data_IF_729939585361
#
_entry.id   IF_729939585361
#
_cell.length_a   1.000
_cell.length_b   1.000
_cell.length_c   1.000
_cell.angle_alpha   90.00
_cell.angle_beta   90.00
_cell.angle_gamma   90.00
#
_symmetry.space_group_name_H-M   'P 1'
#
loop_
_entity.id
_entity.type
_entity.pdbx_description
1 polymer ?
#
# COMPACT_ATOMS: atom_id res chain seq x y z
N UNK A 1 -22.37 21.02 -47.51
CA UNK A 1 -21.97 21.18 -45.89
C UNK A 1 -21.56 22.34 -45.63
N UNK A 2 -22.01 23.41 -44.72
CA UNK A 2 -22.10 24.79 -44.37
C UNK A 2 -20.65 24.42 -43.87
N UNK A 3 -20.03 25.88 -44.10
CA UNK A 3 -18.72 26.28 -43.62
C UNK A 3 -18.77 26.32 -42.16
N UNK A 4 -20.02 26.98 -41.94
CA UNK A 4 -20.36 26.92 -40.27
C UNK A 4 -20.28 26.42 -39.68
N UNK A 5 -20.70 25.01 -39.97
CA UNK A 5 -21.02 23.37 -39.57
C UNK A 5 -19.74 22.97 -39.74
N UNK A 6 -18.73 23.39 -40.12
CA UNK A 6 -17.64 22.36 -40.28
C UNK A 6 -16.62 23.24 -39.10
N UNK A 7 -16.84 24.68 -38.92
CA UNK A 7 -16.15 25.37 -37.67
C UNK A 7 -16.78 24.92 -36.19
N UNK A 8 -17.80 24.24 -36.11
CA UNK A 8 -18.66 24.50 -34.57
C UNK A 8 -17.63 22.81 -34.96
N UNK A 9 -17.92 21.80 -35.66
CA UNK A 9 -17.75 20.66 -35.11
C UNK A 9 -16.25 20.04 -34.82
N UNK A 10 -15.64 21.10 -35.18
CA UNK A 10 -13.95 21.52 -35.02
C UNK A 10 -13.37 21.99 -33.65
N UNK A 11 -14.27 22.90 -33.74
CA UNK A 11 -13.71 23.31 -32.20
C UNK A 11 -14.01 22.17 -30.86
N UNK A 12 -15.43 21.59 -31.30
CA UNK A 12 -16.34 20.45 -30.47
C UNK A 12 -15.37 19.11 -30.08
N UNK A 13 -14.35 18.62 -31.27
CA UNK A 13 -13.79 17.99 -31.42
C UNK A 13 -12.29 18.54 -30.86
N UNK A 14 -11.58 19.64 -30.62
CA UNK A 14 -10.71 20.00 -30.12
C UNK A 14 -11.00 20.61 -28.49
N UNK A 15 -12.17 20.55 -28.36
CA UNK A 15 -12.45 21.00 -26.98
C UNK A 15 -12.36 19.41 -26.51
N UNK A 16 -12.72 18.47 -27.02
CA UNK A 16 -12.94 17.08 -26.30
C UNK A 16 -11.47 16.22 -25.98
N UNK A 17 -10.47 17.19 -27.36
CA UNK A 17 -9.19 16.42 -27.30
C UNK A 17 -8.70 16.80 -25.93
N UNK A 18 -8.61 17.47 -26.10
CA UNK A 18 -8.21 18.91 -24.70
C UNK A 18 -8.90 18.37 -23.36
N UNK A 19 -9.69 18.06 -23.25
CA UNK A 19 -10.82 17.43 -22.22
C UNK A 19 -9.92 15.79 -21.57
N UNK A 20 -9.52 14.77 -22.63
CA UNK A 20 -8.77 13.73 -22.72
C UNK A 20 -7.66 13.82 -22.26
N UNK A 21 -7.03 14.73 -22.81
CA UNK A 21 -5.72 15.09 -22.68
C UNK A 21 -5.40 15.26 -21.06
N UNK A 22 -5.89 16.15 -20.70
CA UNK A 22 -6.35 16.28 -19.24
C UNK A 22 -6.42 15.74 -18.02
N UNK A 23 -7.70 14.42 -18.83
CA UNK A 23 -7.69 13.32 -17.88
C UNK A 23 -6.80 12.54 -17.76
N UNK A 24 -6.31 12.50 -18.79
CA UNK A 24 -5.16 11.43 -19.06
C UNK A 24 -3.81 11.80 -17.50
N UNK A 25 -3.79 13.47 -17.94
CA UNK A 25 -2.60 13.29 -17.00
C UNK A 25 -3.02 13.24 -15.30
N UNK A 26 -4.46 14.24 -15.12
CA UNK A 26 -4.96 13.55 -13.63
C UNK A 26 -4.32 11.89 -12.99
N UNK A 27 -5.35 11.07 -14.25
CA UNK A 27 -5.01 9.87 -13.52
C UNK A 27 -3.75 9.13 -13.35
N UNK A 28 -2.57 9.37 -14.62
CA UNK A 28 -1.61 9.15 -14.60
C UNK A 28 -0.82 9.51 -13.22
N UNK A 29 -1.02 10.74 -12.59
CA UNK A 29 -0.88 11.74 -11.34
C UNK A 29 -1.13 11.15 -10.29
N UNK A 30 -2.58 10.53 -10.21
CA UNK A 30 -3.31 9.94 -9.07
C UNK A 30 -2.45 8.66 -8.94
N UNK A 31 -2.61 8.04 -10.03
CA UNK A 31 -1.94 6.12 -10.29
C UNK A 31 -0.64 6.43 -9.41
N UNK A 32 -0.01 7.28 -9.75
CA UNK A 32 1.73 7.04 -9.58
C UNK A 32 1.49 7.27 -8.21
N UNK A 33 0.98 8.41 -7.46
CA UNK A 33 0.94 8.63 -5.99
C UNK A 33 0.29 7.64 -5.17
N UNK A 34 -0.51 6.78 -5.65
CA UNK A 34 -1.14 5.69 -5.31
C UNK A 34 0.01 4.10 -5.04
N UNK A 35 0.94 4.28 -6.08
CA UNK A 35 1.35 2.94 -6.17
C UNK A 35 2.43 3.23 -5.26
N UNK A 36 2.64 1.78 -4.89
CA UNK A 36 3.86 1.38 -3.77
C UNK A 36 5.33 1.25 -4.21
N UNK A 37 6.13 2.43 -4.13
CA UNK A 37 7.63 2.04 -4.46
C UNK A 37 8.01 0.86 -3.19
N UNK A 38 9.46 0.72 -4.21
CA UNK A 38 10.43 -0.35 -2.86
C UNK A 38 11.03 1.08 -1.67
N UNK A 39 11.00 1.48 -1.90
CA UNK A 39 11.36 2.56 -0.56
C UNK A 39 10.67 2.59 0.01
N UNK A 40 9.17 2.44 -0.19
CA UNK A 40 8.08 2.52 0.97
C UNK A 40 7.68 0.85 1.75
N UNK A 41 8.46 -0.09 0.71
CA UNK A 41 8.27 -1.59 1.37
C UNK A 41 8.87 -0.94 2.43
N UNK A 42 9.73 -1.09 1.86
CA UNK A 42 11.00 -0.84 3.22
C UNK A 42 10.89 -0.39 4.15
N UNK A 43 10.80 1.10 4.09
CA UNK A 43 10.18 2.04 5.28
C UNK A 43 9.14 1.17 6.26
N UNK A 44 8.28 0.13 5.55
CA UNK A 44 6.91 -0.53 6.42
C UNK A 44 7.75 -1.67 7.11
N UNK A 45 8.56 -2.26 6.20
CA UNK A 45 9.24 -3.07 7.23
C UNK A 45 10.49 -2.14 8.56
N UNK A 46 10.91 -1.15 8.43
CA UNK A 46 11.37 -0.98 9.39
C UNK A 46 10.45 -0.51 10.34
N UNK A 47 9.42 0.16 10.21
CA UNK A 47 8.59 0.83 11.36
C UNK A 47 8.11 -0.60 11.76
N UNK A 48 7.75 -1.51 11.39
CA UNK A 48 7.19 -2.99 12.00
C UNK A 48 8.27 -3.32 12.44
N UNK A 49 9.99 -3.55 12.48
CA UNK A 49 10.69 -3.83 13.41
C UNK A 49 10.54 -2.98 14.80
N UNK A 50 10.98 -1.43 14.63
CA UNK A 50 10.77 -0.75 15.24
C UNK A 50 9.78 -0.92 16.44
N UNK A 51 8.03 -1.04 15.91
CA UNK A 51 7.11 -1.18 16.84
C UNK A 51 7.16 -2.40 17.36
N UNK A 52 7.64 -3.65 17.01
CA UNK A 52 8.02 -4.94 17.68
C UNK A 52 8.71 -5.12 18.99
N UNK A 53 9.57 -3.85 19.20
CA UNK A 53 10.72 -3.45 20.05
C UNK A 53 11.37 -4.42 20.62
N UNK A 54 11.60 -4.45 21.72
CA UNK A 54 12.73 -5.20 22.51
C UNK A 54 12.35 -6.78 22.05
N UNK A 55 11.29 -7.40 21.69
CA UNK A 55 11.44 -8.70 20.92
C UNK A 55 12.11 -8.43 19.81
N UNK A 56 12.16 -7.50 18.55
CA UNK A 56 13.10 -7.41 17.53
C UNK A 56 14.58 -7.46 17.90
N UNK A 57 14.86 -7.36 19.19
CA UNK A 57 16.34 -7.58 19.72
C UNK A 57 16.64 -9.10 19.86
N UNK A 58 15.66 -9.73 20.38
CA UNK A 58 15.67 -11.16 21.28
C UNK A 58 14.97 -12.07 20.02
N UNK A 59 14.42 -11.84 19.01
CA UNK A 59 14.26 -13.19 17.92
C UNK A 59 14.69 -12.19 16.71
N UNK A 60 15.32 -11.66 16.64
CA UNK A 60 16.29 -10.59 15.09
C UNK A 60 15.62 -11.25 14.00
N UNK A 61 15.79 -12.59 13.87
CA UNK A 61 15.60 -12.80 12.57
C UNK A 61 14.13 -13.22 12.11
N UNK A 62 13.57 -13.64 13.41
CA UNK A 62 12.25 -14.16 12.97
C UNK A 62 11.73 -12.75 13.21
N UNK A 63 11.85 -11.80 13.53
CA UNK A 63 10.93 -10.81 13.34
C UNK A 63 11.08 -10.09 12.09
N UNK A 64 12.90 -10.09 11.64
CA UNK A 64 12.97 -9.23 9.89
C UNK A 64 12.26 -10.44 9.25
N UNK A 65 11.73 -11.30 9.14
CA UNK A 65 11.03 -12.23 8.44
C UNK A 65 9.66 -12.33 8.63
N UNK A 66 9.32 -12.00 10.01
CA UNK A 66 8.00 -11.43 9.84
C UNK A 66 6.94 -10.32 8.96
N UNK A 67 8.51 -8.99 9.79
CA UNK A 67 8.43 -7.79 9.07
C UNK A 67 8.54 -7.32 7.54
N UNK A 68 9.11 -8.47 7.20
CA UNK A 68 9.22 -8.67 5.38
C UNK A 68 8.22 -8.96 4.68
N UNK A 69 7.79 -9.97 5.69
CA UNK A 69 6.12 -10.57 4.79
C UNK A 69 4.68 -9.83 5.67
N UNK A 70 4.73 -8.78 6.52
CA UNK A 70 3.76 -7.58 6.90
C UNK A 70 4.33 -6.50 5.83
N UNK A 71 5.49 -6.04 5.29
CA UNK A 71 5.71 -4.90 4.27
C UNK A 71 4.73 -5.22 3.43
N UNK A 72 4.84 -6.88 2.69
CA UNK A 72 4.67 -7.65 1.44
C UNK A 72 3.00 -7.23 1.78
N UNK A 73 2.26 -8.08 2.31
CA UNK A 73 1.05 -8.34 2.63
C UNK A 73 0.54 -7.10 2.77
N UNK A 74 0.63 -6.21 3.27
CA UNK A 74 0.32 -4.34 2.65
C UNK A 74 0.30 -3.86 1.92
N UNK A 75 1.26 -3.97 1.46
CA UNK A 75 1.58 -3.41 -0.23
C UNK A 75 0.94 -4.00 -1.27
N UNK A 76 0.58 -5.42 -1.22
CA UNK A 76 -0.55 -6.16 -2.11
C UNK A 76 -1.86 -6.23 -1.83
N UNK A 77 -2.03 -6.22 -0.40
CA UNK A 77 -3.61 -6.24 -0.01
C UNK A 77 -4.26 -4.65 -0.13
N UNK A 78 -3.38 -3.39 -0.08
CA UNK A 78 -4.19 -1.89 0.14
C UNK A 78 -3.18 -1.13 -0.87
N UNK A 79 -3.62 -0.15 -1.52
CA UNK A 79 -3.07 0.98 -1.74
C UNK A 79 -2.37 2.00 -1.08
N UNK A 80 -1.36 2.96 -1.66
CA UNK A 80 -0.89 3.89 -0.30
C UNK A 80 -2.24 4.47 0.60
N UNK A 81 -3.01 5.04 -0.59
CA UNK A 81 -4.13 6.05 -0.12
C UNK A 81 -4.95 4.55 0.99
N UNK A 82 -5.64 3.87 0.86
CA UNK A 82 -6.21 2.99 1.70
C UNK A 82 -5.68 2.52 3.10
N UNK A 83 -4.24 2.73 2.74
CA UNK A 83 -3.62 2.45 4.14
C UNK A 83 -3.17 3.28 5.23
N UNK A 84 -3.13 4.65 4.48
CA UNK A 84 -3.07 5.66 5.10
C UNK A 84 -4.46 6.05 5.93
N UNK A 85 -5.29 5.72 5.08
CA UNK A 85 -7.08 5.84 5.89
C UNK A 85 -7.28 5.14 7.02
N UNK A 86 -6.84 3.95 6.49
CA UNK A 86 -7.03 2.86 7.59
C UNK A 86 -6.09 3.02 8.92
N UNK A 87 -4.93 3.76 8.99
CA UNK A 87 -3.93 3.88 9.99
C UNK A 87 -4.71 5.27 10.38
N UNK A 88 -5.08 6.41 10.38
CA UNK A 88 -5.80 7.30 11.09
C UNK A 88 -6.72 7.14 11.83
N UNK A 89 -7.47 5.69 11.46
CA UNK A 89 -8.82 4.96 12.45
C UNK A 89 -8.24 4.53 13.72
N UNK A 90 -9.11 4.02 14.51
CA UNK A 90 -8.47 3.90 15.80
C UNK A 90 -8.02 2.20 15.93
N UNK A 91 -7.56 1.80 16.87
CA UNK A 91 -6.46 0.84 16.79
C UNK A 91 -7.86 -0.71 16.29
N UNK A 92 -8.94 -0.53 17.24
CA UNK A 92 -9.84 -1.74 16.76
C UNK A 92 -9.89 -1.70 15.31
N UNK A 93 -10.50 -0.63 14.57
CA UNK A 93 -10.59 -0.63 12.98
C UNK A 93 -9.44 -0.97 12.90
N UNK A 94 -8.39 -0.27 13.03
CA UNK A 94 -7.36 -0.65 12.09
C UNK A 94 -6.63 -2.44 12.07
N UNK A 95 -6.83 -2.97 13.32
CA UNK A 95 -6.72 -4.60 13.43
C UNK A 95 -7.72 -5.29 12.45
N UNK A 96 -8.69 -4.89 12.53
CA UNK A 96 -10.48 -5.33 12.05
C UNK A 96 -9.56 -5.48 11.01
N UNK A 97 -9.51 -4.54 9.58
CA UNK A 97 -8.65 -4.11 8.62
C UNK A 97 -7.11 -4.74 8.04
N UNK A 98 -6.34 -5.10 9.01
CA UNK A 98 -5.15 -5.66 8.94
C UNK A 98 -4.49 -6.53 9.44
N UNK A 99 -5.67 -7.23 10.31
CA UNK A 99 -4.80 -8.64 10.91
C UNK A 99 -5.83 -9.62 9.51
N UNK A 100 -7.03 -9.68 9.01
CA UNK A 100 -6.91 -10.36 7.84
C UNK A 100 -5.70 -11.09 6.56
N UNK A 101 -4.98 -9.85 6.52
CA UNK A 101 -3.85 -9.57 5.78
C UNK A 101 -2.87 -10.04 5.84
N UNK A 102 -2.73 -9.88 7.42
CA UNK A 102 -1.12 -10.19 8.09
C UNK A 102 -1.40 -11.17 8.65
N UNK A 103 -2.29 -11.70 9.08
CA UNK A 103 -2.84 -13.89 9.99
C UNK A 103 -1.75 -14.50 9.82
N UNK A 104 -1.34 -14.81 8.58
CA UNK A 104 0.01 -15.47 8.27
C UNK A 104 0.74 -15.64 8.44
N UNK A 105 1.50 -14.21 8.27
CA UNK A 105 2.64 -13.76 8.62
C UNK A 105 3.07 -13.36 10.15
N UNK A 106 1.67 -13.38 10.55
CA UNK A 106 1.64 -13.19 12.13
C UNK A 106 1.44 -14.72 13.04
N UNK A 107 0.57 -15.71 12.41
CA UNK A 107 0.98 -17.03 12.73
C UNK A 107 2.31 -17.92 12.61
N UNK A 108 2.73 -17.63 11.62
CA UNK A 108 4.27 -17.88 11.59
C UNK A 108 5.34 -17.27 12.51
N UNK A 109 5.19 -16.17 12.42
CA UNK A 109 6.51 -15.82 13.78
C UNK A 109 6.31 -15.99 15.12
N UNK A 110 4.73 -16.22 15.31
CA UNK A 110 4.30 -17.06 16.70
C UNK A 110 4.86 -18.06 16.50
N UNK A 111 5.15 -19.35 15.58
CA UNK A 111 5.38 -20.69 15.78
C UNK A 111 7.01 -20.52 15.91
N UNK A 112 7.25 -19.67 15.20
CA UNK A 112 8.74 -19.46 15.29
C UNK A 112 9.58 -19.00 16.30
N UNK A 113 8.82 -18.10 16.79
CA UNK A 113 9.37 -18.07 18.50
C UNK A 113 9.05 -19.06 19.29
N UNK A 114 8.33 -19.66 19.29
CA UNK A 114 8.02 -20.75 20.41
C UNK A 114 8.61 -21.95 19.90
N UNK A 115 9.15 -22.57 18.57
CA UNK A 115 9.85 -23.42 18.69
C UNK A 115 11.08 -23.10 18.91
N UNK A 116 11.95 -21.70 19.07
CA UNK A 116 13.33 -21.10 19.50
C UNK A 116 13.13 -20.98 20.59
N UNK A 117 11.93 -21.16 21.69
CA UNK A 117 12.10 -21.15 22.87
C UNK A 117 11.63 -21.85 23.94
N UNK A 118 11.78 -23.13 22.36
CA UNK A 118 11.49 -24.41 23.12
C UNK A 118 12.68 -25.49 22.94
N UNK A 119 13.28 -25.25 22.27
CA UNK A 119 15.04 -25.50 22.33
C UNK A 119 16.05 -25.50 23.13
N UNK A 120 15.76 -24.80 23.75
CA UNK A 120 16.89 -23.88 24.66
C UNK A 120 16.14 -24.27 26.14
#
# INVERSE_FOLDING_TARGET
MSSQIQKIAIYALSALFVLWGVSRIITGYLSNKNQWTAEDKEHLKKMCIDDVGGRAVRFAKETEEYCSCFSESITNGFSKVEYQYIKAQNEKEQNEEFLPVILECYNDYQKAMFDKTTLD
#
